data_IF_372032426689
#
_entry.id   IF_372032426689
#
_cell.length_a   1.000
_cell.length_b   1.000
_cell.length_c   1.000
_cell.angle_alpha   90.00
_cell.angle_beta   90.00
_cell.angle_gamma   90.00
#
_symmetry.space_group_name_H-M   'P 1'
#
loop_
_entity.id
_entity.type
_entity.pdbx_description
1 polymer ?
#
# COMPACT_ATOMS: atom_id res chain seq x y z
N UNK A 1 14.20 -3.11 -14.60
CA UNK A 1 13.13 -1.64 -14.45
C UNK A 1 11.27 -2.30 -14.63
N UNK A 2 10.73 -2.78 -13.63
CA UNK A 2 9.43 -3.30 -14.21
C UNK A 2 8.65 -1.63 -13.24
N UNK A 3 7.91 -1.42 -14.83
CA UNK A 3 7.45 -0.11 -15.32
C UNK A 3 6.25 -0.24 -14.20
N UNK A 4 5.65 0.56 -13.15
CA UNK A 4 4.81 0.49 -11.99
C UNK A 4 3.64 1.02 -13.12
N UNK A 5 2.64 0.48 -13.60
CA UNK A 5 1.53 0.75 -14.11
C UNK A 5 0.94 2.47 -13.19
N UNK A 6 0.18 3.19 -13.78
CA UNK A 6 -0.10 4.24 -13.30
C UNK A 6 -1.37 3.73 -12.19
N UNK A 7 -1.32 3.73 -11.31
CA UNK A 7 -2.63 4.21 -10.64
C UNK A 7 -3.42 5.51 -11.03
N UNK A 8 -4.71 4.92 -11.15
CA UNK A 8 -5.62 5.82 -11.14
C UNK A 8 -5.71 7.05 -10.24
N UNK A 9 -5.18 8.42 -9.96
CA UNK A 9 -5.60 8.96 -8.50
C UNK A 9 -6.56 8.50 -8.05
N UNK A 10 -7.05 8.18 -7.04
CA UNK A 10 -8.19 7.78 -6.60
C UNK A 10 -8.03 8.91 -5.21
N UNK A 11 -8.47 9.91 -5.26
CA UNK A 11 -8.22 10.70 -3.69
C UNK A 11 -9.57 10.52 -2.87
N UNK A 12 -9.37 9.84 -2.09
CA UNK A 12 -10.80 9.99 -0.87
C UNK A 12 -10.61 11.46 -0.05
N UNK A 13 -12.02 11.76 0.11
CA UNK A 13 -12.42 12.80 0.42
C UNK A 13 -11.91 12.93 2.55
N UNK A 14 -11.53 14.15 3.22
CA UNK A 14 -11.20 13.45 4.78
C UNK A 14 -12.41 12.97 5.20
N UNK A 15 -13.60 12.98 5.27
CA UNK A 15 -15.14 12.69 5.82
C UNK A 15 -14.73 10.73 5.55
N UNK A 16 -15.05 10.70 4.26
CA UNK A 16 -14.36 9.10 3.95
C UNK A 16 -13.06 8.31 4.35
N UNK A 17 -12.47 9.13 4.64
CA UNK A 17 -11.00 8.55 5.11
C UNK A 17 -11.70 8.11 6.45
N UNK A 18 -12.26 9.39 7.48
CA UNK A 18 -12.56 9.44 8.72
C UNK A 18 -13.59 8.45 8.77
N UNK A 19 -14.60 8.24 8.20
CA UNK A 19 -15.84 7.17 8.16
C UNK A 19 -14.60 5.41 7.83
N UNK A 20 -13.87 5.41 6.78
CA UNK A 20 -13.52 3.97 6.50
C UNK A 20 -12.73 3.67 7.65
N UNK A 21 -11.45 4.80 8.45
CA UNK A 21 -10.86 4.20 9.33
C UNK A 21 -11.84 3.89 10.33
N UNK A 22 -12.75 4.63 10.86
CA UNK A 22 -13.57 3.95 12.26
C UNK A 22 -14.24 2.73 11.95
N UNK A 23 -15.05 2.53 10.64
CA UNK A 23 -14.84 0.74 10.15
C UNK A 23 -14.07 -0.27 10.51
N UNK A 24 -12.58 0.21 10.80
CA UNK A 24 -11.49 -0.69 10.82
C UNK A 24 -11.52 -1.00 12.58
N UNK A 25 -10.84 -2.85 12.72
CA UNK A 25 -11.02 -2.99 13.92
C UNK A 25 -9.54 -1.92 14.20
N UNK A 26 -9.55 -2.83 15.69
CA UNK A 26 -8.25 -1.88 16.49
C UNK A 26 -6.97 -2.14 15.84
N UNK A 27 -6.98 -3.55 15.95
CA UNK A 27 -5.82 -4.69 14.99
C UNK A 27 -5.55 -4.04 13.51
N UNK A 28 -6.17 -4.29 12.74
CA UNK A 28 -6.47 -3.67 11.58
C UNK A 28 -5.99 -2.09 11.51
N UNK A 29 -6.63 -1.00 12.47
CA UNK A 29 -5.82 0.31 12.64
C UNK A 29 -4.53 0.23 13.32
N UNK A 30 -3.99 -0.70 13.72
CA UNK A 30 -2.50 -0.87 14.03
C UNK A 30 -1.35 -1.05 12.88
N UNK A 31 -1.97 -1.96 12.79
CA UNK A 31 -1.03 -2.87 11.16
C UNK A 31 -1.43 -1.33 9.93
N UNK A 32 -2.56 -0.48 9.79
CA UNK A 32 -2.36 0.36 9.26
C UNK A 32 -1.19 1.17 9.23
N UNK A 33 -1.60 1.72 10.68
CA UNK A 33 0.01 2.88 11.42
C UNK A 33 0.96 2.83 11.16
N UNK A 34 1.52 1.17 11.42
CA UNK A 34 2.29 0.88 11.33
C UNK A 34 3.35 0.58 9.84
N UNK A 35 2.35 0.42 9.02
CA UNK A 35 2.41 0.36 7.70
C UNK A 35 2.61 1.79 6.99
N UNK A 36 1.84 2.70 7.48
CA UNK A 36 2.33 4.14 7.15
C UNK A 36 3.83 4.80 7.88
N UNK A 37 3.98 3.76 9.03
CA UNK A 37 4.85 5.00 9.64
C UNK A 37 6.55 4.33 9.03
N UNK A 38 6.41 2.78 8.78
CA UNK A 38 7.16 2.08 7.83
C UNK A 38 7.47 3.10 6.56
N UNK A 39 6.65 3.27 5.37
CA UNK A 39 6.69 4.16 4.52
C UNK A 39 7.25 5.30 4.64
N UNK A 40 6.73 6.10 5.59
CA UNK A 40 7.41 7.58 6.03
C UNK A 40 9.06 7.40 5.99
N UNK A 41 9.45 6.32 7.23
CA UNK A 41 11.00 6.00 7.54
C UNK A 41 11.63 6.12 6.53
N UNK A 42 11.02 4.74 5.64
CA UNK A 42 11.56 4.26 4.36
C UNK A 42 12.26 5.46 3.20
N UNK A 43 11.07 6.61 3.34
CA UNK A 43 11.02 7.64 2.27
C UNK A 43 12.07 8.53 2.71
N UNK A 44 11.96 8.53 3.98
CA UNK A 44 13.02 9.48 4.51
C UNK A 44 14.55 8.94 4.78
N UNK A 45 14.78 7.64 4.86
CA UNK A 45 15.82 7.04 4.90
C UNK A 45 16.86 6.34 3.18
N UNK A 46 15.48 6.56 2.27
CA UNK A 46 16.10 6.69 0.42
C UNK A 46 16.71 7.83 -0.08
N UNK A 47 16.37 9.12 0.47
CA UNK A 47 15.77 10.02 -0.22
C UNK A 47 17.64 10.49 0.22
N UNK A 48 17.83 10.31 1.59
CA UNK A 48 19.12 10.34 1.97
C UNK A 48 19.06 12.11 1.87
N UNK A 49 17.99 12.94 2.25
CA UNK A 49 17.54 14.16 2.01
C UNK A 49 18.17 15.09 3.11
N UNK A 50 18.58 14.09 3.97
CA UNK A 50 19.09 14.94 5.39
C UNK A 50 20.96 14.76 5.54
N UNK A 51 21.90 13.83 4.30
CA UNK A 51 22.97 13.55 4.01
C UNK A 51 23.60 14.12 2.99
N UNK A 52 23.13 15.11 2.08
CA UNK A 52 23.52 15.81 1.50
C UNK A 52 23.51 17.44 2.06
N UNK A 53 24.57 17.61 2.88
CA UNK A 53 25.24 19.08 3.71
C UNK A 53 24.16 19.51 5.01
N UNK A 54 23.57 18.66 5.36
CA UNK A 54 22.55 18.84 6.70
C UNK A 54 22.89 17.83 7.86
N UNK A 55 23.50 18.23 8.81
CA UNK A 55 24.05 17.73 10.54
C UNK A 55 22.93 16.94 10.83
N UNK A 56 21.65 17.10 10.15
CA UNK A 56 20.32 16.11 10.56
C UNK A 56 20.30 14.82 10.17
N UNK A 57 19.43 13.94 11.14
CA UNK A 57 19.19 12.59 10.97
C UNK A 57 17.36 12.53 10.90
N UNK A 58 16.75 11.58 10.51
CA UNK A 58 15.32 10.91 10.52
C UNK A 58 15.32 10.06 11.86
N UNK A 59 14.62 10.49 12.75
CA UNK A 59 14.90 9.53 13.97
C UNK A 59 13.18 9.11 14.30
N UNK A 60 12.12 9.52 13.70
CA UNK A 60 10.82 9.05 14.18
C UNK A 60 10.08 10.14 13.53
N UNK A 61 8.67 9.36 13.38
CA UNK A 61 7.62 10.08 12.42
C UNK A 61 6.40 9.65 13.51
N UNK A 62 5.62 10.48 13.60
CA UNK A 62 4.43 10.42 14.95
C UNK A 62 3.21 10.82 14.31
N UNK A 63 1.93 10.21 14.39
CA UNK A 63 0.94 10.50 13.99
C UNK A 63 -0.17 11.01 14.93
N UNK A 64 -0.49 12.34 14.56
CA UNK A 64 -1.74 13.07 16.20
C UNK A 64 -3.21 12.32 15.86
N UNK A 65 -3.10 10.71 16.21
CA UNK A 65 -4.72 10.71 16.50
C UNK A 65 -6.35 10.90 16.89
N UNK A 66 -5.29 12.04 17.63
CA UNK A 66 -6.30 13.41 18.42
C UNK A 66 -6.34 14.58 17.43
N UNK A 67 -5.52 14.43 16.48
CA UNK A 67 -5.49 15.85 16.39
C UNK A 67 -7.00 16.73 15.86
N UNK A 68 -8.09 16.46 15.10
CA UNK A 68 -9.19 16.65 15.78
C UNK A 68 -9.93 17.00 16.61
N UNK A 69 -9.96 16.11 17.79
CA UNK A 69 -10.20 16.16 19.22
C UNK A 69 -9.27 17.49 19.91
N UNK A 70 -9.63 18.54 20.38
CA UNK A 70 -9.10 18.59 21.80
C UNK A 70 -8.70 18.29 22.71
N UNK A 71 -9.06 16.95 22.92
CA UNK A 71 -9.08 16.44 24.34
C UNK A 71 -7.82 15.56 23.78
N UNK A 72 -6.50 14.90 24.92
CA UNK A 72 -5.78 13.32 25.00
C UNK A 72 -4.09 14.44 24.09
N UNK A 73 -3.14 13.99 24.38
CA UNK A 73 -1.54 13.77 23.99
C UNK A 73 -1.94 14.99 22.17
N UNK A 74 -1.42 15.76 22.19
CA UNK A 74 -1.41 16.49 20.88
C UNK A 74 -0.26 16.72 20.51
N UNK A 75 0.26 16.74 19.38
CA UNK A 75 1.60 17.10 18.58
C UNK A 75 1.63 18.25 18.00
N UNK A 76 3.25 19.06 18.31
CA UNK A 76 3.41 20.38 17.96
C UNK A 76 4.49 20.31 17.56
N UNK A 77 4.84 21.21 16.39
CA UNK A 77 5.83 22.18 15.96
C UNK A 77 6.75 22.48 17.11
N UNK A 78 8.03 22.70 16.96
CA UNK A 78 8.73 23.38 17.81
C UNK A 78 8.94 25.13 17.55
N UNK A 79 7.62 25.25 16.09
CA UNK A 79 7.17 26.54 16.69
C UNK A 79 5.71 26.86 17.59
N UNK A 80 5.23 25.63 18.01
CA UNK A 80 4.61 25.67 18.77
C UNK A 80 2.79 25.41 17.68
N UNK A 81 3.46 25.53 16.19
CA UNK A 81 2.09 24.57 15.95
C UNK A 81 1.62 23.61 16.08
N UNK A 82 0.20 23.60 16.29
CA UNK A 82 -0.23 22.19 16.65
C UNK A 82 0.10 21.07 14.69
N UNK A 83 0.32 20.15 14.79
CA UNK A 83 0.74 19.03 13.86
C UNK A 83 -0.01 17.41 14.01
N UNK A 84 -0.64 17.28 12.84
CA UNK A 84 -1.39 16.29 12.17
C UNK A 84 -0.49 14.83 12.23
N UNK A 85 1.06 15.30 11.47
CA UNK A 85 2.13 14.81 11.06
C UNK A 85 3.39 15.23 11.31
N UNK A 86 4.02 14.77 12.76
CA UNK A 86 5.39 15.20 13.15
C UNK A 86 6.15 14.14 12.71
N UNK A 87 7.42 15.02 12.34
CA UNK A 87 9.00 14.22 12.10
C UNK A 87 9.41 14.89 12.75
N UNK A 88 10.23 13.92 14.03
CA UNK A 88 11.51 14.16 14.83
C UNK A 88 12.71 13.72 13.71
N UNK A 89 13.54 15.03 14.28
CA UNK A 89 14.70 14.71 13.47
C UNK A 89 15.75 15.26 14.59
N UNK A 90 17.05 14.40 14.68
CA UNK A 90 18.27 14.70 15.23
C UNK A 90 19.53 15.13 14.67
N UNK A 91 20.17 16.04 15.50
CA UNK A 91 21.29 16.68 14.79
C UNK A 91 22.27 16.09 15.15
N UNK A 92 23.83 15.81 14.63
CA UNK A 92 24.83 15.33 15.30
C UNK A 92 25.45 16.00 16.24
N UNK A 93 24.62 16.38 17.37
CA UNK A 93 24.79 17.18 18.87
C UNK A 93 24.10 16.16 19.70
N UNK A 94 23.45 15.50 18.96
CA UNK A 94 22.02 15.09 19.54
C UNK A 94 20.69 15.98 20.08
N UNK A 95 21.06 16.76 19.46
CA UNK A 95 19.18 17.72 19.61
C UNK A 95 18.79 17.40 19.01
N UNK A 96 16.97 17.61 19.51
CA UNK A 96 15.93 17.04 18.63
C UNK A 96 15.11 18.26 18.31
N UNK A 97 14.73 17.97 16.68
CA UNK A 97 13.70 19.00 16.59
C UNK A 97 12.58 18.21 15.90
N UNK A 98 11.16 19.09 16.23
CA UNK A 98 9.62 18.38 15.90
C UNK A 98 9.13 19.34 14.43
N UNK A 99 9.16 18.54 13.79
CA UNK A 99 8.56 19.82 12.41
C UNK A 99 7.10 18.76 11.79
N UNK A 100 6.43 19.86 10.99
CA UNK A 100 5.68 19.57 10.34
C UNK A 100 5.99 19.63 8.80
N UNK A 101 6.08 19.14 8.02
CA UNK A 101 6.40 18.48 6.41
C UNK A 101 6.25 19.75 5.95
N UNK A 102 5.65 20.83 6.11
CA UNK A 102 5.85 22.25 5.75
C UNK A 102 6.84 23.53 6.47
N UNK A 103 7.40 22.86 7.22
CA UNK A 103 8.06 23.46 8.19
C UNK A 103 9.33 23.23 7.98
N UNK A 104 10.17 22.30 7.37
CA UNK A 104 11.63 21.97 7.15
C UNK A 104 12.41 23.13 6.55
N UNK A 105 11.54 23.85 5.74
CA UNK A 105 12.63 24.82 4.80
C UNK A 105 13.15 25.62 5.81
N UNK A 106 12.07 26.47 6.35
CA UNK A 106 12.12 26.72 7.84
C UNK A 106 13.07 27.12 8.99
N UNK A 107 12.98 25.59 9.43
CA UNK A 107 13.62 25.42 10.65
C UNK A 107 15.39 24.91 10.70
N UNK A 108 15.01 23.93 9.39
CA UNK A 108 16.65 23.38 9.19
C UNK A 108 17.33 23.88 8.00
N UNK A 109 16.75 24.97 7.35
CA UNK A 109 17.55 25.16 6.24
C UNK A 109 17.47 24.13 4.35
N UNK A 110 16.85 23.35 5.20
CA UNK A 110 17.20 22.47 3.46
C UNK A 110 16.64 23.18 2.42
N UNK A 111 16.96 22.97 1.35
CA UNK A 111 16.82 23.47 -0.23
C UNK A 111 15.49 23.44 -0.69
N UNK A 112 15.16 24.44 -0.80
CA UNK A 112 13.62 24.10 -1.63
C UNK A 112 13.41 23.65 -2.49
N UNK A 113 14.17 23.21 -3.37
CA UNK A 113 13.79 21.91 -4.27
C UNK A 113 13.89 20.56 -3.69
N UNK A 114 14.70 20.48 -3.20
CA UNK A 114 14.41 19.30 -1.87
C UNK A 114 13.18 18.83 -1.35
N UNK A 115 12.72 20.31 -0.67
CA UNK A 115 11.72 20.20 -0.38
C UNK A 115 10.20 19.84 -1.15
N UNK A 116 9.95 20.21 -2.13
CA UNK A 116 9.43 20.28 -3.07
C UNK A 116 9.30 18.75 -3.46
N UNK A 117 10.64 18.41 -3.64
CA UNK A 117 10.65 16.76 -4.36
C UNK A 117 9.94 15.45 -2.83
N UNK A 118 10.46 16.28 -1.57
CA UNK A 118 9.77 15.37 -0.65
C UNK A 118 8.07 15.67 -0.59
N UNK A 119 7.47 16.78 -0.46
CA UNK A 119 6.36 16.80 -0.46
C UNK A 119 5.58 16.40 -1.24
N UNK A 120 6.30 16.17 -2.66
CA UNK A 120 5.52 15.29 -3.89
C UNK A 120 5.68 14.21 -3.25
N UNK A 121 6.81 13.78 -2.39
CA UNK A 121 7.24 11.72 -2.58
C UNK A 121 5.87 11.29 -1.11
N UNK A 122 5.36 12.41 -0.66
CA UNK A 122 4.42 12.21 0.60
C UNK A 122 3.14 12.57 -0.18
N UNK A 123 3.04 13.34 -0.67
CA UNK A 123 1.72 13.47 -1.05
C UNK A 123 1.44 11.63 -2.15
N UNK A 124 2.63 11.28 -3.24
CA UNK A 124 2.53 10.07 -3.16
C UNK A 124 1.96 8.51 -2.02
N UNK A 125 2.93 8.91 -1.20
CA UNK A 125 2.05 7.83 0.22
C UNK A 125 0.79 8.06 0.14
N UNK A 126 0.28 9.15 0.71
CA UNK A 126 -0.94 9.77 0.70
C UNK A 126 -1.82 9.53 -0.38
N UNK A 127 -1.72 9.29 -1.29
CA UNK A 127 -2.55 8.74 -2.53
C UNK A 127 -2.48 7.33 -2.55
N UNK A 128 -1.34 6.66 -2.15
CA UNK A 128 -1.17 4.54 -1.99
C UNK A 128 -2.09 4.63 -0.77
N UNK A 129 -1.84 5.39 0.41
CA UNK A 129 -2.71 5.01 1.47
C UNK A 129 -4.61 5.26 1.71
N UNK A 130 -4.70 6.13 0.15
CA UNK A 130 -6.37 6.72 -0.10
C UNK A 130 -6.76 5.21 -1.02
N UNK A 131 -5.65 5.19 -2.03
CA UNK A 131 -6.02 3.60 -2.81
C UNK A 131 -6.15 2.35 -1.93
N UNK A 132 -5.16 1.79 -0.85
CA UNK A 132 -5.30 0.99 0.27
C UNK A 132 -6.71 1.02 0.97
N UNK A 133 -7.59 2.32 1.12
CA UNK A 133 -8.50 2.37 2.28
C UNK A 133 -9.32 2.13 1.53
N UNK A 134 -9.67 2.53 -0.01
CA UNK A 134 -10.30 1.94 -1.35
C UNK A 134 -10.55 0.94 -1.29
N UNK A 135 -9.38 -0.09 -1.64
CA UNK A 135 -9.61 -0.98 -1.30
C UNK A 135 -9.62 -2.10 -0.62
N UNK A 136 -9.65 -1.80 1.39
CA UNK A 136 -10.53 -2.27 2.30
C UNK A 136 -12.10 -2.00 1.79
N UNK A 137 -12.66 -0.87 1.51
CA UNK A 137 -14.12 -0.49 1.51
C UNK A 137 -14.92 -1.74 0.35
N UNK A 138 -13.92 -2.12 -0.71
CA UNK A 138 -14.12 -2.63 -2.10
C UNK A 138 -14.01 -4.69 -1.48
N UNK A 139 -13.71 -4.80 0.25
CA UNK A 139 -13.30 -5.86 0.26
C UNK A 139 -12.27 -6.48 -0.64
N UNK A 140 -11.07 -6.03 -1.28
CA UNK A 140 -10.60 -6.36 -2.66
C UNK A 140 -9.50 -7.68 -2.06
N UNK A 141 -9.64 -7.88 -0.76
CA UNK A 141 -8.24 -8.89 0.15
C UNK A 141 -8.20 -9.97 -0.64
N UNK A 142 -7.75 -11.17 -0.39
CA UNK A 142 -7.34 -12.79 -0.66
C UNK A 142 -8.49 -13.21 -0.22
N UNK A 143 -8.92 -14.18 -0.66
CA UNK A 143 -10.12 -15.01 -0.02
C UNK A 143 -9.59 -16.03 0.99
N UNK A 144 -10.31 -17.00 2.10
CA UNK A 144 -10.08 -17.18 3.10
C UNK A 144 -9.09 -18.60 2.73
N UNK A 145 -8.91 -19.06 1.51
CA UNK A 145 -8.24 -20.00 1.23
C UNK A 145 -6.75 -19.67 0.61
N UNK A 146 -6.35 -18.89 -0.24
CA UNK A 146 -5.45 -17.97 -0.34
C UNK A 146 -5.05 -17.61 0.62
N UNK A 147 -5.73 -16.58 1.77
CA UNK A 147 -5.19 -16.30 2.52
C UNK A 147 -4.34 -17.32 3.93
N UNK A 148 -5.14 -18.32 4.10
CA UNK A 148 -4.62 -19.60 4.82
C UNK A 148 -2.90 -20.20 3.87
N UNK A 149 -3.53 -20.17 2.96
CA UNK A 149 -2.17 -20.58 2.23
C UNK A 149 -0.83 -19.43 2.28
N UNK A 150 -1.21 -18.82 2.13
CA UNK A 150 0.04 -17.84 2.08
C UNK A 150 0.18 -17.45 3.68
N UNK A 151 -0.03 -17.40 4.41
CA UNK A 151 0.35 -17.54 6.23
C UNK A 151 1.08 -18.94 6.47
N UNK A 152 0.69 -20.17 5.94
CA UNK A 152 1.71 -21.21 6.14
C UNK A 152 2.80 -21.08 5.31
N UNK A 153 2.91 -20.62 4.30
CA UNK A 153 4.15 -20.67 3.30
C UNK A 153 4.77 -19.37 2.91
N UNK A 154 4.27 -18.23 3.71
CA UNK A 154 5.14 -16.83 3.21
C UNK A 154 6.76 -16.96 3.64
N UNK A 155 7.21 -17.77 4.12
CA UNK A 155 8.63 -17.71 4.69
C UNK A 155 9.24 -18.31 2.89
N UNK A 156 8.93 -18.93 2.33
CA UNK A 156 9.38 -19.44 0.84
C UNK A 156 9.43 -17.96 -0.01
N UNK A 157 8.70 -16.60 0.17
CA UNK A 157 9.00 -15.97 -0.43
C UNK A 157 9.08 -14.24 0.28
N UNK A 158 10.29 -14.24 0.74
CA UNK A 158 11.47 -13.40 1.38
C UNK A 158 11.32 -12.08 0.47
N UNK A 159 10.97 -11.57 -0.99
CA UNK A 159 11.12 -11.03 -1.86
C UNK A 159 9.99 -9.95 -1.61
N UNK A 160 8.85 -10.44 -1.01
CA UNK A 160 7.91 -9.94 -0.48
C UNK A 160 7.87 -8.66 0.39
N UNK A 161 6.88 -8.09 0.17
CA UNK A 161 7.11 -6.70 1.51
C UNK A 161 6.82 -7.50 2.96
N UNK A 162 7.31 -6.12 4.14
CA UNK A 162 7.94 -7.05 5.20
C UNK A 162 6.60 -7.42 5.96
N UNK A 163 5.57 -6.84 5.88
CA UNK A 163 4.26 -6.24 6.16
C UNK A 163 3.47 -7.15 5.70
N UNK A 164 3.71 -7.69 4.36
CA UNK A 164 2.97 -8.38 4.08
C UNK A 164 1.58 -9.28 4.19
N UNK A 165 2.64 -10.18 5.19
CA UNK A 165 1.74 -11.43 6.63
C UNK A 165 0.72 -10.35 7.51
N UNK A 166 1.08 -9.49 8.24
CA UNK A 166 0.43 -9.23 8.69
C UNK A 166 -1.00 -8.49 8.00
N UNK A 167 -0.56 -7.89 6.95
CA UNK A 167 -2.41 -7.02 6.26
C UNK A 167 -2.87 -8.82 6.33
N UNK A 168 -2.03 -9.86 5.54
CA UNK A 168 -3.01 -11.06 5.25
C UNK A 168 -3.57 -11.66 6.28
N UNK A 169 -2.99 -11.63 7.65
CA UNK A 169 -3.37 -12.09 8.75
C UNK A 169 -4.51 -11.05 9.30
N UNK A 170 -4.36 -10.19 9.17
CA UNK A 170 -5.63 -9.06 9.77
C UNK A 170 -6.69 -8.79 8.65
N UNK A 171 -6.63 -9.67 7.63
CA UNK A 171 -7.53 -9.48 6.49
C UNK A 171 -7.55 -8.07 5.44
N UNK A 172 -6.65 -7.19 5.75
CA UNK A 172 -6.49 -6.53 4.66
C UNK A 172 -5.84 -6.84 3.45
N UNK A 173 -6.50 -5.77 2.86
CA UNK A 173 -5.78 -5.93 1.23
C UNK A 173 -4.45 -5.54 0.77
N UNK A 174 -3.71 -6.39 0.44
CA UNK A 174 -2.22 -5.72 -0.10
C UNK A 174 -2.16 -4.60 -1.28
N UNK A 175 -1.36 -4.47 -1.49
CA UNK A 175 -0.56 -3.46 -2.70
C UNK A 175 -1.15 -4.74 -3.91
N UNK A 176 -1.58 -3.68 -4.87
CA UNK A 176 -2.49 -4.49 -6.20
C UNK A 176 -1.44 -5.56 -6.96
N UNK A 177 -0.21 -5.18 -7.22
CA UNK A 177 1.15 -5.75 -7.64
C UNK A 177 1.32 -7.15 -6.99
N UNK A 178 1.34 -7.27 -5.27
CA UNK A 178 2.13 -7.60 -4.21
C UNK A 178 0.83 -9.23 -4.15
N UNK A 179 -0.59 -8.61 -4.43
CA UNK A 179 -1.45 -9.22 -3.96
C UNK A 179 -1.60 -10.33 -5.36
N UNK A 180 -1.48 -9.95 -6.59
CA UNK A 180 -1.33 -10.43 -7.68
C UNK A 180 0.01 -11.25 -8.13
N UNK A 181 1.04 -10.98 -7.41
CA UNK A 181 1.93 -12.15 -7.49
C UNK A 181 1.75 -13.31 -6.11
N UNK A 182 1.33 -12.93 -5.23
CA UNK A 182 0.27 -13.81 -4.22
C UNK A 182 -0.36 -14.89 -4.47
N UNK A 183 -1.08 -14.51 -5.54
CA UNK A 183 -2.36 -14.99 -6.55
C UNK A 183 -1.48 -16.14 -7.04
N UNK A 184 -0.34 -15.48 -7.95
CA UNK A 184 -0.06 -16.18 -9.39
C UNK A 184 0.70 -17.50 -8.44
N UNK A 185 1.44 -17.49 -7.47
CA UNK A 185 2.34 -18.16 -6.79
C UNK A 185 1.09 -19.10 -6.39
N UNK A 186 -0.02 -18.43 -5.41
CA UNK A 186 -0.73 -19.69 -4.96
C UNK A 186 -1.88 -20.83 -6.22
N UNK A 187 -1.42 -20.22 -7.44
CA UNK A 187 -2.23 -20.73 -8.68
C UNK A 187 -0.80 -21.87 -9.01
N UNK A 188 -0.16 -21.18 -9.14
CA UNK A 188 1.34 -22.32 -9.22
C UNK A 188 1.11 -23.58 -8.59
N UNK A 189 1.01 -23.37 -7.11
CA UNK A 189 0.79 -24.21 -6.27
C UNK A 189 -0.16 -24.97 -6.42
N UNK A 190 -1.25 -24.67 -6.30
CA UNK A 190 -2.08 -25.28 -6.64
C UNK A 190 -3.30 -25.80 -7.61
N UNK A 191 -2.44 -25.58 -8.91
CA UNK A 191 -2.55 -25.61 -10.43
C UNK A 191 -2.68 -27.26 -10.62
N UNK A 192 -4.02 -28.25 -10.40
CA UNK A 192 -4.27 -29.22 -10.84
C UNK A 192 -4.37 -29.68 -12.72
N UNK A 193 -3.47 -30.25 -13.17
CA UNK A 193 -3.74 -30.03 -14.59
C UNK A 193 -4.93 -30.96 -14.56
N UNK A 194 -5.90 -29.70 -15.99
CA UNK A 194 -7.12 -30.33 -16.09
C UNK A 194 -7.24 -31.50 -16.98
N UNK A 195 -7.33 -32.87 -16.89
CA UNK A 195 -7.71 -33.81 -17.74
C UNK A 195 -7.82 -33.51 -18.97
N UNK A 196 -6.79 -34.05 -19.98
CA UNK A 196 -6.75 -33.68 -21.63
C UNK A 196 -8.16 -34.54 -21.91
N UNK A 197 -9.55 -33.85 -21.75
CA UNK A 197 -10.35 -34.39 -22.58
C UNK A 197 -10.15 -34.58 -24.52
N UNK A 198 -10.17 -35.78 -24.81
CA UNK A 198 -10.14 -36.65 -25.99
C UNK A 198 -10.85 -35.77 -26.79
N UNK A 199 -10.21 -34.96 -27.80
CA UNK A 199 -10.87 -34.30 -28.72
C UNK A 199 -11.99 -35.05 -29.89
N UNK A 200 -13.46 -34.56 -28.87
CA UNK A 200 -14.12 -35.21 -30.04
C UNK A 200 -13.85 -35.03 -31.72
N UNK A 201 -13.88 -35.97 -32.41
CA UNK A 201 -13.70 -35.34 -33.59
C UNK A 201 -15.21 -35.39 -33.77
N UNK A 202 -15.92 -34.05 -34.28
CA UNK A 202 -16.63 -34.09 -34.81
C UNK A 202 -17.36 -34.90 -36.12
N UNK A 203 -17.94 -35.35 -36.20
CA UNK A 203 -18.26 -36.37 -37.41
C UNK A 203 -18.20 -35.22 -38.49
N UNK A 204 -17.53 -35.30 -39.85
CA UNK A 204 -18.10 -34.13 -40.40
C UNK A 204 -19.06 -35.41 -41.73
N UNK A 205 -20.04 -34.36 -41.49
CA UNK A 205 -21.26 -34.54 -42.75
C UNK A 205 -20.82 -34.92 -43.52
N UNK A 206 -20.98 -36.31 -44.46
CA UNK A 206 -20.54 -36.39 -45.67
C UNK A 206 -21.85 -35.22 -46.78
N UNK A 207 -21.03 -35.28 -48.09
CA UNK A 207 -21.43 -34.69 -49.14
C UNK A 207 -23.02 -34.95 -49.17
N UNK A 208 -23.61 -36.44 -49.07
CA UNK A 208 -24.96 -36.87 -49.23
C UNK A 208 -26.03 -36.73 -47.87
N UNK A 209 -25.69 -36.30 -46.67
CA UNK A 209 -25.62 -35.78 -45.44
C UNK A 209 -26.19 -34.67 -45.82
N UNK A 210 -25.42 -33.73 -45.86
CA UNK A 210 -25.55 -32.08 -46.41
C UNK A 210 -26.42 -32.50 -47.46
N UNK A 211 -26.91 -33.15 -48.21
CA UNK A 211 -27.69 -33.27 -49.39
C UNK A 211 -29.40 -33.12 -49.04
N UNK A 212 -29.45 -34.20 -47.80
CA UNK A 212 -30.62 -34.47 -47.01
C UNK A 212 -31.26 -33.43 -46.16
N UNK A 213 -29.99 -32.77 -45.72
CA UNK A 213 -30.65 -31.96 -44.45
C UNK A 213 -31.24 -30.58 -45.30
N UNK A 214 -31.26 -30.39 -46.39
CA UNK A 214 -31.28 -29.03 -47.36
C UNK A 214 -32.11 -29.37 -48.68
N UNK A 215 -33.15 -30.61 -47.97
CA UNK A 215 -34.30 -31.23 -49.54
C UNK A 215 -35.55 -30.32 -49.56
N UNK A 216 -35.43 -29.88 -48.47
CA UNK A 216 -36.80 -29.58 -48.20
C UNK A 216 -37.03 -27.79 -47.70
N UNK A 217 -35.68 -27.09 -48.20
CA UNK A 217 -35.35 -25.48 -47.91
C UNK A 217 -35.63 -24.92 -49.68
#
# INVERSE_FOLDING_TARGET
MATHAKSSKVSLTKERRQETWHNLTSEQQAVLKQHIRYQHTSLFVDQNLIGHGSTWQFVAYNYNDNYDANTGPQLYCDCGRRLKHQYVLQNQDGTLIKLGITHFADHIGIPEAVMRQLQTKIHHLDFGLDELLQRIRRHAGLNSEMRQWFIDNHTAYPDLPVDAIDFVAHSLPLEKDVQAEIVRQYKKATYTPKPRQPRRKKPKLNKAAWQELFRDI
#
